data_IF_134422142780
#
_entry.id   IF_134422142780
#
_cell.length_a   1.000
_cell.length_b   1.000
_cell.length_c   1.000
_cell.angle_alpha   90.00
_cell.angle_beta   90.00
_cell.angle_gamma   90.00
#
_symmetry.space_group_name_H-M   'P 1'
#
loop_
_entity.id
_entity.type
_entity.pdbx_description
1 polymer ?
#
# COMPACT_ATOMS: atom_id res chain seq x y z
N UNK A 1 -5.93 -6.14 23.95
CA UNK A 1 -6.34 -5.05 23.97
C UNK A 1 -4.83 -3.94 23.48
N UNK A 2 -4.86 -3.36 22.77
CA UNK A 2 -3.96 -1.98 21.87
C UNK A 2 -3.74 -0.94 23.16
N UNK A 3 -2.34 -0.73 23.18
CA UNK A 3 -2.34 -0.13 24.56
C UNK A 3 -2.26 1.51 24.14
N UNK A 4 -2.31 2.61 24.92
CA UNK A 4 -2.67 4.06 23.91
C UNK A 4 -1.26 4.48 23.74
N UNK A 5 -0.30 4.03 23.63
CA UNK A 5 0.99 4.05 23.45
C UNK A 5 1.23 3.74 22.15
N UNK A 6 0.73 2.89 21.36
CA UNK A 6 0.55 2.11 20.11
C UNK A 6 -0.29 3.21 19.11
N UNK A 7 -1.43 3.38 19.78
CA UNK A 7 -2.55 4.44 19.01
C UNK A 7 -2.05 5.25 18.11
N UNK A 8 -2.81 5.38 17.33
CA UNK A 8 -2.66 6.03 16.11
C UNK A 8 -3.45 6.84 15.26
N UNK A 9 -3.52 8.51 15.38
CA UNK A 9 -4.70 9.77 14.95
C UNK A 9 -5.25 9.76 13.71
N UNK A 10 -6.29 9.34 13.88
CA UNK A 10 -7.04 9.13 12.34
C UNK A 10 -7.68 10.80 12.24
N UNK A 11 -7.33 11.37 11.50
CA UNK A 11 -8.05 12.77 11.18
C UNK A 11 -9.06 12.59 10.02
N UNK A 12 -10.43 13.53 10.22
CA UNK A 12 -11.03 14.17 9.09
C UNK A 12 -11.48 15.48 9.32
N UNK A 13 -10.95 16.37 8.11
CA UNK A 13 -11.62 17.50 8.32
C UNK A 13 -12.78 18.21 7.30
N UNK A 14 -13.83 18.14 7.75
CA UNK A 14 -15.00 18.86 7.25
C UNK A 14 -15.23 19.99 7.71
N UNK A 15 -15.67 21.07 6.46
CA UNK A 15 -16.37 22.21 6.66
C UNK A 15 -15.56 23.38 7.38
N UNK A 16 -13.92 22.99 7.59
CA UNK A 16 -13.32 23.45 8.27
C UNK A 16 -12.85 23.35 9.83
N UNK A 17 -13.78 22.09 9.79
CA UNK A 17 -12.93 21.96 11.49
C UNK A 17 -12.63 20.48 11.60
N UNK A 18 -11.79 19.96 12.19
CA UNK A 18 -11.22 18.59 12.56
C UNK A 18 -11.78 18.05 13.81
N UNK A 19 -11.70 16.86 13.41
CA UNK A 19 -12.22 15.59 13.65
C UNK A 19 -10.86 14.75 14.31
N UNK A 20 -10.70 13.62 15.24
CA UNK A 20 -9.85 13.07 15.42
C UNK A 20 -10.02 11.79 16.30
N UNK A 21 -9.29 10.60 16.09
CA UNK A 21 -9.77 9.39 17.01
C UNK A 21 -8.50 8.68 17.23
N UNK A 22 -8.84 8.08 18.14
CA UNK A 22 -7.36 7.04 18.15
C UNK A 22 -7.67 5.65 17.95
N UNK A 23 -6.94 5.19 16.99
CA UNK A 23 -7.19 3.64 16.32
C UNK A 23 -6.13 2.86 16.55
N UNK A 24 -6.05 1.85 16.16
CA UNK A 24 -4.56 0.91 15.83
C UNK A 24 -4.95 0.86 14.56
N UNK A 25 -3.12 0.98 14.44
CA UNK A 25 -3.13 1.73 12.71
C UNK A 25 -3.65 0.30 11.87
N UNK A 26 -3.13 -0.76 12.05
CA UNK A 26 -3.36 -1.99 11.35
C UNK A 26 -4.79 -2.65 10.85
N UNK A 27 -5.03 -2.21 12.47
CA UNK A 27 -6.89 -2.66 12.34
C UNK A 27 -7.48 -1.75 11.25
N UNK A 28 -7.02 -0.39 11.62
CA UNK A 28 -8.41 0.75 11.09
C UNK A 28 -7.78 0.34 9.60
N UNK A 29 -6.58 -0.39 8.79
CA UNK A 29 -6.32 0.00 7.40
C UNK A 29 -7.11 -1.97 7.19
N UNK A 30 -6.85 -2.55 8.10
CA UNK A 30 -7.47 -3.60 7.69
C UNK A 30 -9.57 -3.77 7.76
N UNK A 31 -10.22 -2.51 8.55
CA UNK A 31 -11.25 -1.93 8.30
C UNK A 31 -11.64 -1.42 6.70
N UNK A 32 -10.58 -0.54 6.50
CA UNK A 32 -10.72 -0.24 5.23
C UNK A 32 -10.72 -1.06 4.33
N UNK A 33 -9.86 -2.19 4.42
CA UNK A 33 -9.77 -3.16 3.42
C UNK A 33 -11.32 -3.69 3.65
N UNK A 34 -12.45 -4.08 4.32
CA UNK A 34 -14.22 -5.02 4.80
C UNK A 34 -13.76 -5.56 5.69
N UNK A 35 -12.32 -5.50 6.35
CA UNK A 35 -11.90 -7.68 7.15
C UNK A 35 -12.24 -7.55 8.39
N UNK A 36 -12.06 -6.20 9.11
CA UNK A 36 -12.53 -6.33 10.66
C UNK A 36 -13.69 -5.40 10.97
N UNK A 37 -13.80 -5.79 12.58
CA UNK A 37 -15.13 -4.59 13.14
C UNK A 37 -14.88 -3.66 13.50
N UNK A 38 -15.53 -2.32 13.50
CA UNK A 38 -14.85 -1.37 13.93
C UNK A 38 -14.62 -1.27 15.12
N UNK A 39 -15.11 -2.07 16.27
CA UNK A 39 -14.79 -1.99 17.48
C UNK A 39 -13.30 -2.76 17.75
N UNK A 40 -12.96 -3.27 16.93
CA UNK A 40 -11.25 -3.97 17.05
C UNK A 40 -10.64 -2.73 16.96
N UNK A 41 -10.69 -2.03 15.76
CA UNK A 41 -10.17 -0.16 15.32
C UNK A 41 -9.74 0.18 16.75
N UNK A 42 -10.95 0.55 17.00
CA UNK A 42 -10.62 1.67 18.21
C UNK A 42 -10.41 1.15 19.67
N UNK A 43 -9.26 2.64 19.66
CA UNK A 43 -8.89 2.72 21.04
C UNK A 43 -9.75 3.34 21.92
N UNK A 44 -10.23 4.09 21.40
CA UNK A 44 -11.10 5.13 22.22
C UNK A 44 -12.29 5.11 21.59
N UNK A 45 -13.73 5.12 21.94
CA UNK A 45 -14.73 5.37 21.70
C UNK A 45 -15.22 7.01 21.45
N UNK A 46 -14.24 7.92 22.31
CA UNK A 46 -14.49 9.50 21.79
C UNK A 46 -14.25 10.21 20.91
N UNK A 47 -14.76 10.81 20.60
CA UNK A 47 -14.16 11.77 18.80
C UNK A 47 -13.62 13.10 19.63
N UNK A 48 -12.16 13.31 19.57
CA UNK A 48 -11.69 14.50 19.91
C UNK A 48 -11.82 15.44 18.54
N UNK A 49 -11.44 16.96 18.74
CA UNK A 49 -11.54 18.02 17.84
C UNK A 49 -9.35 18.10 18.02
N UNK A 50 -9.03 18.03 19.06
CA UNK A 50 -7.59 17.45 19.29
C UNK A 50 -7.19 16.50 20.15
N UNK A 51 -6.60 15.58 19.64
CA UNK A 51 -5.97 14.32 20.53
C UNK A 51 -5.24 14.81 21.53
N UNK A 52 -3.98 15.44 20.84
CA UNK A 52 -2.72 16.11 21.75
C UNK A 52 -3.48 16.52 22.91
N UNK A 53 -4.62 17.58 22.92
CA UNK A 53 -4.75 18.44 23.58
C UNK A 53 -5.93 18.13 24.59
N UNK A 54 -6.37 16.44 24.50
CA UNK A 54 -8.07 16.02 24.63
C UNK A 54 -9.38 16.48 24.79
N UNK A 55 -8.80 17.44 23.54
CA UNK A 55 -10.19 18.33 23.75
C UNK A 55 -11.24 17.52 23.21
N UNK A 56 -12.14 17.15 23.05
CA UNK A 56 -13.35 16.43 22.84
C UNK A 56 -14.49 16.98 21.73
N UNK A 57 -14.65 16.78 21.03
CA UNK A 57 -15.49 17.49 19.93
C UNK A 57 -17.36 17.40 20.71
N UNK A 58 -17.78 18.69 20.57
CA UNK A 58 -18.91 18.86 21.01
C UNK A 58 -20.06 18.65 20.71
N UNK A 59 -20.83 17.60 20.87
CA UNK A 59 -22.17 16.50 19.99
C UNK A 59 -22.91 17.72 19.13
N UNK A 60 -23.06 19.35 19.73
CA UNK A 60 -24.16 20.04 18.67
C UNK A 60 -22.81 19.71 17.67
N UNK A 61 -21.81 19.91 17.45
CA UNK A 61 -20.89 20.63 16.22
C UNK A 61 -20.95 18.61 15.25
N UNK A 62 -20.76 17.82 15.83
CA UNK A 62 -20.94 16.16 15.27
C UNK A 62 -22.52 16.23 14.91
N UNK A 63 -23.93 16.51 15.05
CA UNK A 63 -24.22 16.25 14.59
C UNK A 63 -24.61 17.81 13.44
N UNK A 64 -23.90 18.40 13.50
CA UNK A 64 -24.56 19.87 12.64
C UNK A 64 -23.72 19.32 10.84
N UNK A 65 -22.42 18.40 11.53
CA UNK A 65 -21.56 17.83 10.34
C UNK A 65 -21.94 16.69 9.95
N UNK A 66 -21.76 15.54 10.71
CA UNK A 66 -22.41 14.15 10.36
C UNK A 66 -23.83 13.79 10.44
N UNK A 67 -24.78 15.12 10.63
CA UNK A 67 -26.50 14.66 10.67
C UNK A 67 -26.52 13.24 11.92
N UNK A 68 -25.62 13.11 12.88
CA UNK A 68 -25.71 11.64 13.32
C UNK A 68 -24.88 12.41 14.80
N UNK A 69 -25.69 11.87 15.90
CA UNK A 69 -24.89 11.90 17.26
C UNK A 69 -24.23 10.64 17.69
N UNK A 70 -24.45 9.25 17.16
CA UNK A 70 -23.74 7.96 16.89
C UNK A 70 -22.41 8.10 17.08
N UNK A 71 -21.57 8.12 17.66
CA UNK A 71 -20.09 8.24 17.70
C UNK A 71 -19.62 6.95 16.77
N UNK A 72 -19.87 6.03 17.00
CA UNK A 72 -19.68 4.40 16.30
C UNK A 72 -19.59 5.03 14.61
N UNK A 73 -20.96 5.71 14.32
CA UNK A 73 -20.97 5.87 12.36
C UNK A 73 -20.08 7.06 12.62
N UNK A 74 -20.06 8.11 12.76
CA UNK A 74 -18.61 8.87 12.72
C UNK A 74 -17.36 8.66 13.19
N UNK A 75 -16.69 7.43 13.97
CA UNK A 75 -15.95 6.68 13.60
C UNK A 75 -15.37 6.25 12.72
N UNK A 76 -16.71 5.28 11.79
CA UNK A 76 -16.53 4.67 10.93
C UNK A 76 -15.83 6.29 9.75
N UNK A 77 -16.76 6.73 9.97
CA UNK A 77 -16.25 7.72 8.50
C UNK A 77 -15.32 8.21 8.54
N UNK A 78 -14.71 8.77 9.67
CA UNK A 78 -13.63 9.38 10.07
C UNK A 78 -12.44 8.13 9.23
N UNK A 79 -12.87 7.21 9.87
CA UNK A 79 -11.54 6.19 9.32
C UNK A 79 -11.83 5.90 7.92
N UNK A 80 -13.06 5.55 6.95
CA UNK A 80 -13.29 5.44 5.58
C UNK A 80 -12.63 6.74 4.74
N UNK A 81 -13.07 8.04 5.02
CA UNK A 81 -12.95 9.53 4.57
C UNK A 81 -11.86 10.08 5.04
N UNK A 82 -11.40 9.54 5.85
CA UNK A 82 -10.27 11.00 6.27
C UNK A 82 -8.56 9.99 6.11
N UNK A 83 -7.86 10.96 6.75
CA UNK A 83 -6.34 10.65 6.87
C UNK A 83 -5.65 9.55 8.33
N UNK A 84 -5.54 8.55 8.19
CA UNK A 84 -5.10 8.05 9.50
C UNK A 84 -3.73 8.03 9.31
N UNK A 85 -2.86 9.39 10.44
CA UNK A 85 -1.30 9.37 10.31
C UNK A 85 -0.71 8.00 10.89
N UNK A 86 -0.10 7.67 9.57
CA UNK A 86 0.97 6.56 9.82
C UNK A 86 2.32 6.49 11.15
N UNK A 87 2.32 5.48 11.77
CA UNK A 87 3.54 5.51 12.59
C UNK A 87 4.86 5.61 11.12
N UNK A 88 6.27 5.91 11.73
CA UNK A 88 7.90 5.99 10.81
C UNK A 88 7.85 4.58 10.63
N UNK A 89 7.45 3.47 11.64
CA UNK A 89 7.36 2.46 11.46
C UNK A 89 6.56 1.68 10.38
N UNK A 90 5.41 1.68 10.42
CA UNK A 90 4.02 1.33 9.24
C UNK A 90 4.43 1.78 8.54
N UNK A 91 5.08 3.02 7.92
CA UNK A 91 5.28 3.87 6.96
C UNK A 91 6.37 2.85 6.31
N UNK A 92 7.86 2.74 6.55
CA UNK A 92 8.42 1.88 6.59
C UNK A 92 8.42 0.20 5.71
N UNK A 93 7.62 0.22 6.50
CA UNK A 93 6.95 -1.61 6.48
C UNK A 93 6.21 -1.55 5.20
N UNK A 94 5.42 -0.75 4.97
CA UNK A 94 4.77 -0.73 3.06
C UNK A 94 5.46 -0.07 2.33
N UNK A 95 6.30 0.57 2.90
CA UNK A 95 7.37 1.17 1.84
C UNK A 95 8.63 -0.06 1.00
N UNK A 96 8.62 -0.63 2.15
CA UNK A 96 9.34 -2.04 1.94
C UNK A 96 8.88 -3.08 0.82
N UNK A 97 7.76 -3.20 1.48
CA UNK A 97 7.01 -4.44 0.80
C UNK A 97 6.14 -4.48 -0.50
N UNK A 98 6.32 -2.47 -0.84
CA UNK A 98 6.39 -2.44 -2.02
C UNK A 98 7.36 -2.38 -2.96
N UNK A 99 8.76 -1.55 -2.29
CA UNK A 99 9.86 -1.97 -2.71
C UNK A 99 10.38 -3.60 -3.22
N UNK A 100 10.01 -4.58 -2.29
CA UNK A 100 10.29 -6.17 -2.98
C UNK A 100 8.92 -6.48 -4.23
N UNK A 101 8.14 -5.77 -3.82
CA UNK A 101 7.19 -6.35 -5.04
C UNK A 101 7.49 -5.31 -6.13
N UNK A 102 8.05 -4.08 -6.51
CA UNK A 102 8.66 -3.52 -7.52
C UNK A 102 9.71 -4.41 -8.39
N UNK A 103 10.68 -4.65 -7.33
CA UNK A 103 11.94 -5.55 -7.83
C UNK A 103 11.44 -7.21 -8.47
N UNK A 104 10.43 -7.59 -8.19
CA UNK A 104 9.61 -8.88 -8.34
C UNK A 104 9.38 -8.40 -9.79
N UNK A 105 8.41 -7.03 -10.38
CA UNK A 105 7.79 -6.85 -11.47
C UNK A 105 9.27 -6.58 -12.50
N UNK A 106 9.97 -5.84 -11.86
CA UNK A 106 11.38 -5.49 -12.88
C UNK A 106 12.05 -6.69 -13.49
N UNK A 107 12.03 -7.32 -12.24
CA UNK A 107 13.18 -8.50 -12.62
C UNK A 107 11.90 -9.59 -13.14
N UNK A 108 11.11 -9.91 -13.12
CA UNK A 108 10.38 -10.72 -13.95
C UNK A 108 9.94 -9.97 -15.71
N UNK A 109 10.09 -8.76 -15.73
CA UNK A 109 9.65 -8.31 -17.38
C UNK A 109 10.65 -7.79 -17.85
N UNK A 110 11.85 -7.42 -17.10
CA UNK A 110 13.29 -6.58 -17.49
C UNK A 110 13.92 -6.98 -18.15
N UNK A 111 14.92 -7.22 -19.15
CA UNK A 111 15.91 -7.84 -19.66
C UNK A 111 17.22 -6.63 -19.65
N UNK A 112 18.39 -7.48 -19.21
CA UNK A 112 19.55 -6.07 -19.74
C UNK A 112 19.62 -5.94 -21.56
N UNK A 113 19.48 -4.84 -21.83
CA UNK A 113 19.58 -4.63 -22.99
C UNK A 113 20.78 -4.54 -23.87
N UNK A 114 22.24 -5.41 -23.06
CA UNK A 114 23.29 -5.73 -23.56
C UNK A 114 23.89 -7.28 -24.06
N UNK A 115 22.76 -7.68 -22.62
CA UNK A 115 23.19 -9.28 -22.94
C UNK A 115 21.87 -10.06 -23.25
N UNK A 116 20.80 -9.61 -22.90
CA UNK A 116 19.59 -10.15 -23.50
C UNK A 116 18.87 -10.92 -21.80
N UNK A 117 20.33 -10.95 -21.26
CA UNK A 117 19.78 -11.99 -19.95
C UNK A 117 19.28 -11.25 -18.69
N UNK A 118 17.95 -12.16 -17.91
CA UNK A 118 17.18 -11.25 -17.15
C UNK A 118 18.05 -10.94 -16.16
N UNK A 119 18.13 -9.83 -14.59
CA UNK A 119 18.84 -9.27 -14.10
C UNK A 119 18.39 -9.94 -13.09
N UNK A 120 19.05 -10.45 -12.31
CA UNK A 120 19.10 -10.73 -10.48
C UNK A 120 18.10 -9.69 -9.66
N UNK A 121 17.21 -10.25 -8.84
CA UNK A 121 16.47 -9.58 -7.66
C UNK A 121 17.02 -8.71 -7.35
N UNK A 122 18.67 -9.10 -6.84
CA UNK A 122 19.26 -8.60 -5.88
C UNK A 122 20.20 -6.92 -6.64
N UNK A 123 20.78 -7.56 -8.25
CA UNK A 123 21.27 -6.65 -8.92
C UNK A 123 20.34 -5.45 -9.00
N UNK A 124 18.56 -5.90 -9.20
CA UNK A 124 17.51 -4.19 -9.14
C UNK A 124 18.06 -3.84 -7.59
N UNK A 125 18.02 -4.41 -6.80
CA UNK A 125 17.79 -4.14 -5.40
C UNK A 125 19.10 -2.84 -5.32
N UNK A 126 19.99 -3.34 -5.64
CA UNK A 126 21.20 -2.39 -5.26
C UNK A 126 21.44 -1.06 -6.34
N UNK A 127 20.48 -1.47 -7.59
CA UNK A 127 20.33 -0.07 -8.17
C UNK A 127 19.19 0.88 -7.86
N UNK A 128 17.92 0.26 -7.36
CA UNK A 128 17.11 1.43 -6.82
C UNK A 128 17.90 2.18 -5.48
N UNK A 129 18.70 1.48 -4.65
CA UNK A 129 19.20 2.01 -3.61
C UNK A 129 19.98 2.72 -4.19
N UNK A 130 20.86 2.60 -5.03
CA UNK A 130 22.27 3.62 -5.84
C UNK A 130 21.24 4.91 -6.61
N UNK A 131 20.31 4.79 -7.25
CA UNK A 131 19.77 5.44 -7.72
C UNK A 131 18.37 6.39 -6.97
N UNK A 132 19.09 6.42 -5.25
CA UNK A 132 17.80 6.44 -4.17
C UNK A 132 16.29 6.91 -5.23
N UNK A 133 16.06 5.75 -5.51
CA UNK A 133 14.38 6.26 -5.97
C UNK A 133 13.71 6.16 -4.69
N UNK A 134 12.72 7.65 -4.04
CA UNK A 134 12.03 7.71 -3.74
C UNK A 134 10.55 6.47 -4.35
N UNK A 135 10.07 5.64 -3.27
CA UNK A 135 9.10 5.22 -3.59
C UNK A 135 7.93 5.86 -2.57
N UNK A 136 6.72 5.61 -3.42
CA UNK A 136 5.46 5.72 -2.66
C UNK A 136 4.61 5.07 -2.63
N UNK A 137 4.37 5.01 -0.97
CA UNK A 137 3.55 3.50 -0.32
C UNK A 137 2.21 3.21 -1.22
N UNK A 138 1.60 4.39 -1.03
CA UNK A 138 0.09 4.70 -1.43
C UNK A 138 -0.34 4.36 -3.22
N UNK A 139 0.72 4.61 -4.03
CA UNK A 139 0.35 4.45 -5.41
C UNK A 139 0.14 3.02 -5.93
N UNK A 140 -0.30 2.34 -6.79
CA UNK A 140 0.15 0.72 -7.19
C UNK A 140 1.91 0.63 -7.61
N UNK A 141 2.45 -0.36 -7.40
CA UNK A 141 3.27 -0.55 -8.08
C UNK A 141 3.97 -1.15 -9.56
N UNK A 142 3.03 -1.01 -10.42
CA UNK A 142 2.27 -1.41 -11.63
C UNK A 142 2.34 0.34 -12.14
N UNK A 143 2.29 0.99 -11.33
CA UNK A 143 2.13 2.53 -11.72
C UNK A 143 3.27 3.00 -11.69
N UNK A 144 4.09 2.88 -11.06
CA UNK A 144 5.56 3.39 -10.40
C UNK A 144 6.68 2.29 -11.67
N UNK A 145 6.46 1.56 -11.67
CA UNK A 145 7.29 0.29 -12.54
C UNK A 145 8.11 1.57 -13.08
N UNK A 146 7.52 1.78 -13.90
CA UNK A 146 8.13 2.86 -15.34
C UNK A 146 8.96 4.24 -14.90
N UNK A 147 8.32 5.08 -13.86
CA UNK A 147 9.40 6.12 -13.26
C UNK A 147 10.77 5.66 -12.60
N UNK A 148 10.41 4.09 -12.02
CA UNK A 148 11.34 3.79 -11.13
C UNK A 148 12.64 3.07 -12.39
N UNK A 149 12.27 2.58 -13.33
CA UNK A 149 13.06 1.95 -14.45
C UNK A 149 13.87 2.95 -15.14
N UNK A 150 13.22 4.39 -15.27
CA UNK A 150 13.93 5.54 -15.89
C UNK A 150 14.88 6.37 -15.01
N UNK A 151 15.18 5.89 -13.88
CA UNK A 151 16.05 6.46 -13.01
C UNK A 151 16.79 5.35 -12.57
N UNK A 152 16.65 3.72 -13.02
CA UNK A 152 17.64 3.06 -12.56
C UNK A 152 18.55 3.10 -13.85
N UNK A 153 17.87 3.27 -15.06
CA UNK A 153 18.68 3.11 -16.62
C UNK A 153 20.01 3.44 -16.54
N UNK A 154 20.22 4.78 -16.05
CA UNK A 154 21.75 5.13 -15.74
C UNK A 154 22.62 4.46 -15.38
N UNK A 155 22.55 3.71 -14.24
CA UNK A 155 23.20 2.66 -13.24
C UNK A 155 23.14 1.46 -14.01
N UNK A 156 21.86 0.84 -14.53
CA UNK A 156 22.01 -0.59 -15.11
C UNK A 156 21.07 -0.36 -16.32
N UNK A 157 22.37 -1.23 -17.42
CA UNK A 157 21.28 -1.47 -18.87
C UNK A 157 19.97 -1.67 -18.55
N UNK A 158 18.96 -1.63 -18.58
CA UNK A 158 17.42 -1.93 -18.37
C UNK A 158 16.14 -1.53 -19.41
N UNK A 159 16.14 -2.38 -19.92
CA UNK A 159 14.40 -2.39 -20.88
C UNK A 159 13.55 -3.49 -20.52
N UNK A 160 12.11 -3.40 -20.27
CA UNK A 160 11.17 -4.10 -21.17
C UNK A 160 11.26 -4.72 -22.34
N UNK A 161 10.84 -6.13 -22.20
CA UNK A 161 10.88 -6.69 -24.02
C UNK A 161 9.79 -8.10 -23.02
N UNK A 162 9.17 -7.90 -24.23
CA UNK A 162 7.69 -9.08 -24.54
C UNK A 162 8.25 -10.32 -25.44
N UNK A 163 8.42 -11.54 -25.47
CA UNK A 163 9.01 -12.43 -26.57
C UNK A 163 7.82 -13.39 -27.09
N UNK A 164 7.75 -13.49 -28.10
CA UNK A 164 6.64 -14.34 -28.65
C UNK A 164 7.77 -16.16 -29.06
N UNK A 165 7.32 -16.92 -28.11
CA UNK A 165 7.73 -18.09 -27.88
C UNK A 165 7.18 -19.43 -28.82
N UNK A 166 7.43 -20.11 -29.58
CA UNK A 166 6.93 -20.94 -30.29
C UNK A 166 7.44 -22.22 -29.33
N UNK A 167 6.34 -23.30 -29.19
CA UNK A 167 6.77 -24.23 -28.10
C UNK A 167 6.31 -25.70 -28.99
N UNK A 168 7.13 -26.75 -29.28
CA UNK A 168 6.48 -27.59 -29.87
C UNK A 168 6.32 -28.97 -29.03
N UNK A 169 5.39 -29.91 -28.68
CA UNK A 169 4.98 -30.41 -27.58
C UNK A 169 4.46 -31.78 -28.04
N UNK A 170 5.21 -33.11 -27.47
CA UNK A 170 4.76 -34.09 -28.04
C UNK A 170 3.20 -34.62 -27.62
N UNK A 171 2.45 -35.17 -28.52
CA UNK A 171 1.15 -35.39 -28.03
C UNK A 171 0.68 -36.00 -26.50
N UNK A 172 1.58 -36.88 -26.54
CA UNK A 172 1.79 -37.79 -24.74
C UNK A 172 1.43 -36.73 -23.29
N UNK A 173 2.37 -35.70 -24.12
CA UNK A 173 2.73 -34.69 -22.87
C UNK A 173 1.86 -33.23 -23.04
N UNK A 174 0.63 -32.75 -24.24
CA UNK A 174 0.02 -31.49 -24.51
C UNK A 174 -0.75 -31.03 -23.32
N UNK A 175 -1.63 -32.36 -22.46
CA UNK A 175 -2.74 -31.46 -21.75
C UNK A 175 -1.92 -31.36 -20.27
N UNK A 176 -0.76 -31.92 -19.90
CA UNK A 176 -0.19 -31.90 -18.74
C UNK A 176 0.80 -30.34 -19.15
N UNK A 177 1.25 -30.25 -20.31
CA UNK A 177 2.03 -28.92 -20.46
C UNK A 177 0.98 -27.82 -20.63
N UNK A 178 -0.28 -27.68 -21.14
CA UNK A 178 -0.63 -26.84 -21.48
C UNK A 178 -1.36 -26.39 -20.17
N UNK A 179 -1.20 -26.82 -19.06
CA UNK A 179 -1.80 -26.08 -17.47
C UNK A 179 -0.57 -25.62 -17.01
N UNK A 180 0.70 -25.86 -17.22
CA UNK A 180 1.90 -25.00 -16.44
C UNK A 180 1.91 -23.93 -17.78
N UNK A 181 2.26 -24.00 -18.90
CA UNK A 181 2.36 -23.06 -20.23
C UNK A 181 1.46 -21.81 -19.75
N UNK A 182 -0.10 -22.20 -19.43
CA UNK A 182 -0.82 -21.08 -19.05
C UNK A 182 0.14 -19.97 -17.29
N UNK A 183 0.47 -20.45 -17.23
CA UNK A 183 0.77 -19.90 -15.93
C UNK A 183 2.05 -18.65 -16.30
N UNK A 184 3.22 -19.21 -17.26
CA UNK A 184 3.76 -18.38 -17.62
C UNK A 184 3.80 -17.22 -19.12
N UNK A 185 2.69 -17.31 -19.31
CA UNK A 185 2.32 -16.07 -20.65
C UNK A 185 1.09 -16.31 -20.82
N UNK A 186 0.56 -15.34 -21.37
CA UNK A 186 -0.86 -15.24 -22.03
C UNK A 186 -1.21 -15.97 -23.58
#
# INVERSE_FOLDING_TARGET
MTSIDEAVIARLKIKGQSFEILVDCDKAIEFRAGKCSLDDALVTDDIFKNVKQGEKAPENEMEKIFKTEDKKRIAEEIIRKGEIQLTTDHRNKLREEKRKRLIELIHRNAIDSKTGLPHPAQRIELAINEAKVHIDEFKKAEEQVQDVLEKIRPILPIRFEIWEIAVKIPAQYAAQSYRILKTYGT
#
